data_IF_140782441053
#
_entry.id   IF_140782441053
#
_cell.length_a   1.000
_cell.length_b   1.000
_cell.length_c   1.000
_cell.angle_alpha   90.00
_cell.angle_beta   90.00
_cell.angle_gamma   90.00
#
_symmetry.space_group_name_H-M   'P 1'
#
loop_
_entity.id
_entity.type
_entity.pdbx_description
1 polymer ?
#
# COMPACT_ATOMS: atom_id res chain seq x y z
N UNK A 1 18.45 35.03 -2.74
CA UNK A 1 17.69 34.42 -3.61
C UNK A 1 17.23 32.86 -3.10
N UNK A 2 15.53 32.82 -3.48
CA UNK A 2 14.98 32.40 -2.43
C UNK A 2 15.15 30.48 -2.39
N UNK A 3 15.10 30.44 -1.19
CA UNK A 3 14.55 28.96 -0.93
C UNK A 3 14.37 27.82 -1.72
N UNK A 4 13.29 28.11 -2.66
CA UNK A 4 12.35 27.77 -3.72
C UNK A 4 13.69 27.46 -5.20
N UNK A 5 14.54 28.04 -5.85
CA UNK A 5 15.53 28.35 -6.18
C UNK A 5 16.33 27.14 -6.38
N UNK A 6 16.92 26.80 -5.23
CA UNK A 6 17.83 25.90 -4.30
C UNK A 6 17.15 24.52 -4.83
N UNK A 7 15.90 24.41 -4.38
CA UNK A 7 15.09 23.13 -4.35
C UNK A 7 14.84 22.53 -5.90
N UNK A 8 14.58 23.82 -6.46
CA UNK A 8 14.65 23.58 -7.65
C UNK A 8 15.84 22.73 -8.35
N UNK A 9 16.67 23.42 -8.40
CA UNK A 9 18.14 22.72 -8.50
C UNK A 9 18.89 21.59 -7.98
N UNK A 10 18.21 20.99 -6.75
CA UNK A 10 18.85 20.17 -6.25
C UNK A 10 17.53 19.18 -6.71
N UNK A 11 16.37 19.49 -6.86
CA UNK A 11 15.45 18.67 -8.04
C UNK A 11 15.98 18.02 -9.43
N UNK A 12 16.62 19.08 -9.95
CA UNK A 12 17.32 18.74 -11.90
C UNK A 12 18.38 18.22 -11.71
N UNK A 13 19.41 18.33 -10.31
CA UNK A 13 20.89 17.51 -10.63
C UNK A 13 20.53 16.31 -10.86
N UNK A 14 19.90 15.09 -10.10
CA UNK A 14 19.52 13.85 -10.77
C UNK A 14 18.81 13.79 -11.97
N UNK A 15 18.54 14.72 -12.78
CA UNK A 15 18.16 14.35 -13.84
C UNK A 15 19.28 14.75 -14.94
N UNK A 16 20.18 15.31 -14.54
CA UNK A 16 21.18 15.71 -14.99
C UNK A 16 22.20 14.69 -15.13
N UNK A 17 22.51 14.02 -13.97
CA UNK A 17 23.26 13.25 -13.89
C UNK A 17 22.79 11.77 -14.56
N UNK A 18 21.45 11.62 -14.48
CA UNK A 18 21.18 10.53 -15.34
C UNK A 18 21.00 10.84 -16.94
N UNK A 19 21.08 12.12 -17.20
CA UNK A 19 21.40 11.98 -18.48
C UNK A 19 22.66 11.87 -18.85
N UNK A 20 24.09 12.66 -18.70
CA UNK A 20 25.25 12.04 -18.13
C UNK A 20 25.55 11.03 -18.20
N UNK A 21 24.96 10.22 -17.37
CA UNK A 21 25.50 8.51 -17.21
C UNK A 21 24.66 8.16 -18.75
N UNK A 22 23.61 8.63 -19.28
CA UNK A 22 23.17 7.94 -20.62
C UNK A 22 24.08 8.30 -21.54
N UNK A 23 24.65 9.53 -21.79
CA UNK A 23 25.20 9.73 -22.64
C UNK A 23 27.11 8.87 -22.66
N UNK A 24 27.73 8.87 -21.32
CA UNK A 24 28.51 8.20 -21.44
C UNK A 24 28.37 6.59 -21.55
N UNK A 25 26.87 6.14 -21.49
CA UNK A 25 26.92 4.62 -22.21
C UNK A 25 26.58 4.42 -23.27
N UNK A 26 26.29 5.58 -24.07
CA UNK A 26 25.81 5.91 -25.33
C UNK A 26 27.73 5.81 -26.14
N UNK A 27 28.42 6.34 -25.64
CA UNK A 27 29.67 5.55 -25.91
C UNK A 27 30.54 7.31 -26.04
N UNK A 28 29.17 8.50 -25.78
CA UNK A 28 29.64 10.18 -25.77
C UNK A 28 30.47 10.60 -24.98
N UNK A 29 31.74 11.05 -25.20
CA UNK A 29 33.16 11.66 -24.60
C UNK A 29 32.54 12.47 -23.73
N UNK A 30 32.45 12.57 -22.65
CA UNK A 30 32.20 14.31 -21.75
C UNK A 30 33.44 14.12 -21.20
N UNK A 31 33.40 15.43 -21.30
CA UNK A 31 34.46 16.38 -20.97
C UNK A 31 34.96 16.19 -19.19
N UNK A 32 36.01 15.64 -18.77
CA UNK A 32 36.33 15.29 -17.46
C UNK A 32 35.65 16.38 -16.31
N UNK A 33 35.79 17.68 -16.76
CA UNK A 33 35.19 18.94 -15.69
C UNK A 33 33.81 18.86 -15.80
N UNK A 34 33.13 18.38 -16.89
CA UNK A 34 31.35 18.39 -16.83
C UNK A 34 31.21 17.20 -16.50
N UNK A 35 31.58 16.17 -16.10
CA UNK A 35 31.52 15.07 -14.66
C UNK A 35 32.06 15.59 -13.36
N UNK A 36 33.01 16.45 -13.31
CA UNK A 36 33.46 16.47 -11.67
C UNK A 36 32.00 17.95 -11.50
N UNK A 37 31.57 18.68 -12.23
CA UNK A 37 30.93 19.56 -11.85
C UNK A 37 29.45 19.30 -11.76
N UNK A 38 28.95 17.99 -12.37
CA UNK A 38 28.10 17.71 -12.30
C UNK A 38 27.98 16.74 -10.83
N UNK A 39 28.86 15.87 -10.34
CA UNK A 39 29.41 15.22 -8.92
C UNK A 39 29.26 16.42 -8.18
N UNK A 40 30.16 17.37 -8.16
CA UNK A 40 30.17 18.67 -7.33
C UNK A 40 28.70 19.29 -6.96
N UNK A 41 28.40 19.35 -7.96
CA UNK A 41 26.52 19.85 -7.75
C UNK A 41 25.75 18.57 -7.14
N UNK A 42 25.65 17.50 -7.32
CA UNK A 42 25.10 16.34 -6.77
C UNK A 42 25.17 16.55 -5.05
N UNK A 43 26.73 16.41 -4.55
CA UNK A 43 27.24 16.67 -3.42
C UNK A 43 26.88 17.92 -2.76
N UNK A 44 27.11 19.10 -3.31
CA UNK A 44 26.00 20.38 -3.25
C UNK A 44 25.03 20.25 -2.13
N UNK A 45 24.33 19.68 -3.67
CA UNK A 45 22.81 19.22 -3.31
C UNK A 45 22.76 17.97 -1.93
N UNK A 46 22.96 17.64 -2.37
CA UNK A 46 23.15 16.22 -0.45
C UNK A 46 23.53 16.91 0.89
N UNK A 47 24.61 18.05 0.32
CA UNK A 47 25.05 18.44 1.68
C UNK A 47 24.22 19.68 2.05
N UNK A 48 23.48 20.47 1.28
CA UNK A 48 22.43 21.51 1.66
C UNK A 48 21.15 21.02 2.14
N UNK A 49 20.80 20.09 1.63
CA UNK A 49 19.53 19.12 2.47
C UNK A 49 19.64 18.53 3.56
N UNK A 50 21.53 17.93 4.05
CA UNK A 50 21.68 17.49 5.18
C UNK A 50 21.77 18.86 5.99
N UNK A 51 22.36 19.50 5.55
CA UNK A 51 22.50 21.08 6.75
C UNK A 51 21.38 21.41 7.21
N UNK A 52 20.22 21.48 5.93
CA UNK A 52 18.76 21.73 6.17
C UNK A 52 17.98 20.79 7.51
N UNK A 53 18.03 19.66 7.06
CA UNK A 53 17.51 18.02 8.36
C UNK A 53 18.56 18.69 9.35
N UNK A 54 19.77 18.70 9.45
CA UNK A 54 20.73 18.51 10.89
C UNK A 54 20.05 20.02 11.34
N UNK A 55 20.09 21.27 10.88
CA UNK A 55 19.15 22.59 11.38
C UNK A 55 17.94 22.12 12.12
N UNK A 56 17.49 21.83 11.01
CA UNK A 56 15.85 21.59 11.79
C UNK A 56 15.58 20.45 12.96
N UNK A 57 16.31 19.69 12.85
CA UNK A 57 16.62 18.67 14.23
C UNK A 57 16.90 18.74 15.34
N UNK A 58 18.37 19.87 15.40
CA UNK A 58 18.93 20.94 16.14
C UNK A 58 17.73 21.34 17.01
N UNK A 59 17.38 22.28 15.97
CA UNK A 59 15.92 23.26 16.49
C UNK A 59 15.38 22.42 17.33
N UNK A 60 14.85 21.15 16.57
CA UNK A 60 13.62 20.01 17.81
C UNK A 60 14.25 19.99 18.81
N UNK A 61 15.52 19.10 18.96
CA UNK A 61 16.33 18.79 20.00
C UNK A 61 16.64 20.00 21.28
N UNK A 62 16.47 21.65 20.85
CA UNK A 62 16.63 22.49 21.55
C UNK A 62 15.42 23.02 22.40
N UNK A 63 14.45 22.28 21.45
CA UNK A 63 12.92 22.69 21.71
C UNK A 63 12.54 21.37 23.14
N UNK A 64 13.48 20.70 23.32
CA UNK A 64 13.22 19.63 24.13
C UNK A 64 12.68 18.41 23.50
N UNK A 65 12.29 18.15 22.72
CA UNK A 65 11.82 17.12 21.86
C UNK A 65 12.85 16.21 21.68
N UNK A 66 12.33 14.42 21.89
CA UNK A 66 12.73 13.58 21.01
C UNK A 66 13.35 13.40 20.38
N UNK A 67 15.33 12.51 19.93
CA UNK A 67 15.53 12.25 18.74
C UNK A 67 14.54 11.98 18.19
N UNK A 68 13.95 10.98 17.94
CA UNK A 68 13.17 10.25 17.01
C UNK A 68 11.99 11.45 16.65
N UNK A 69 11.57 12.38 17.41
CA UNK A 69 10.58 13.60 17.05
C UNK A 69 10.71 14.66 16.33
N UNK A 70 12.09 15.16 16.65
CA UNK A 70 12.68 15.91 16.35
C UNK A 70 13.43 15.29 14.38
N UNK A 71 13.47 14.33 14.97
CA UNK A 71 13.73 14.06 13.19
C UNK A 71 12.52 13.28 12.15
N UNK A 72 11.76 13.32 13.01
CA UNK A 72 10.28 13.06 12.05
C UNK A 72 9.76 14.70 11.75
N UNK A 73 10.11 15.41 12.63
CA UNK A 73 9.43 16.86 12.29
C UNK A 73 10.55 17.23 10.91
N UNK A 74 11.78 17.29 11.34
CA UNK A 74 12.90 17.65 10.28
C UNK A 74 12.52 17.12 9.10
N UNK A 75 12.32 15.39 8.72
CA UNK A 75 11.67 15.14 7.56
C UNK A 75 10.39 15.41 7.47
N UNK A 76 9.50 16.14 8.30
CA UNK A 76 8.54 16.21 7.32
C UNK A 76 8.28 17.37 6.81
N UNK A 77 9.05 18.25 7.10
CA UNK A 77 9.32 19.57 6.40
C UNK A 77 10.54 19.56 5.23
N UNK A 78 11.26 18.63 4.79
CA UNK A 78 11.67 18.45 3.85
C UNK A 78 11.47 17.36 2.81
N UNK A 79 10.82 16.22 3.07
CA UNK A 79 10.14 15.02 1.98
C UNK A 79 8.82 15.73 1.61
N UNK A 80 8.65 15.55 0.47
CA UNK A 80 7.49 15.95 0.25
C UNK A 80 5.96 15.03 0.37
N UNK A 81 4.56 15.38 0.94
CA UNK A 81 3.73 14.76 1.16
C UNK A 81 3.80 13.67 0.32
N UNK A 82 4.00 13.45 -1.23
CA UNK A 82 3.85 12.22 -1.42
C UNK A 82 4.57 11.14 -1.62
N UNK A 83 6.01 11.37 -1.41
CA UNK A 83 7.79 10.67 -1.67
C UNK A 83 6.79 9.72 0.21
N UNK A 84 6.29 10.43 1.09
CA UNK A 84 6.47 10.16 2.20
C UNK A 84 5.23 9.44 2.40
N UNK A 85 4.27 9.64 2.11
CA UNK A 85 2.80 8.54 1.40
C UNK A 85 3.47 7.11 0.98
N UNK A 86 4.27 7.41 -0.04
CA UNK A 86 4.69 6.32 -1.01
C UNK A 86 5.77 5.24 -0.05
N UNK A 87 6.95 6.13 0.52
CA UNK A 87 7.63 5.51 1.48
C UNK A 87 6.72 4.77 2.70
N UNK A 88 5.55 5.11 3.24
CA UNK A 88 4.68 4.78 3.97
C UNK A 88 4.09 3.52 3.54
N UNK A 89 3.80 3.18 2.13
CA UNK A 89 3.29 2.85 1.39
C UNK A 89 4.32 1.13 1.39
N UNK A 90 5.56 1.38 0.83
CA UNK A 90 6.26 0.64 0.90
C UNK A 90 6.48 -0.32 2.14
N UNK A 91 7.12 0.60 3.40
CA UNK A 91 7.32 0.22 4.47
C UNK A 91 6.21 -0.79 5.02
N UNK A 92 4.65 -0.74 4.49
CA UNK A 92 3.73 -1.02 5.09
C UNK A 92 3.75 -2.68 3.94
N UNK A 93 4.42 -2.45 3.01
CA UNK A 93 4.12 -3.85 1.82
C UNK A 93 5.35 -4.62 2.35
N UNK A 94 6.69 -4.50 2.54
CA UNK A 94 7.58 -5.10 3.24
C UNK A 94 7.26 -5.52 4.90
N UNK A 95 6.97 -5.05 5.48
CA UNK A 95 6.33 -5.28 6.82
C UNK A 95 5.39 -6.67 6.50
N UNK A 96 4.37 -6.56 5.80
CA UNK A 96 3.72 -7.40 5.34
C UNK A 96 4.21 -8.69 4.77
N UNK A 97 5.15 -8.07 3.56
CA UNK A 97 5.95 -9.62 3.09
C UNK A 97 6.80 -10.50 4.62
N UNK A 98 7.15 -9.39 5.55
CA UNK A 98 8.28 -10.13 6.53
C UNK A 98 6.99 -11.10 7.53
N UNK A 99 5.42 -10.49 7.86
CA UNK A 99 4.30 -11.34 8.05
C UNK A 99 4.18 -12.44 7.70
N UNK A 100 4.37 -12.14 6.00
CA UNK A 100 4.16 -13.63 5.02
C UNK A 100 5.10 -14.69 5.43
N UNK A 101 6.84 -14.38 5.55
CA UNK A 101 7.65 -15.17 6.00
C UNK A 101 7.80 -15.81 7.41
N UNK A 102 7.19 -15.00 8.06
CA UNK A 102 7.40 -15.67 9.47
C UNK A 102 5.45 -16.51 9.04
N UNK A 103 5.07 -16.40 8.74
CA UNK A 103 3.56 -16.94 8.16
C UNK A 103 2.38 -16.60 9.81
N UNK A 104 2.57 -15.00 9.65
CA UNK A 104 2.06 -14.49 10.39
C UNK A 104 0.48 -13.80 9.93
N UNK A 105 -0.60 -13.61 10.49
CA UNK A 105 -1.80 -12.75 10.19
C UNK A 105 -1.74 -11.39 10.57
N UNK A 106 -2.03 -10.16 9.88
CA UNK A 106 -2.27 -8.36 11.23
C UNK A 106 -3.31 -8.78 11.17
N UNK A 107 -3.71 -8.45 11.97
CA UNK A 107 -5.43 -7.56 12.81
C UNK A 107 -6.39 -8.77 12.30
N UNK A 108 -6.20 -10.09 12.86
CA UNK A 108 -6.97 -10.93 13.21
C UNK A 108 -7.52 -11.17 14.62
N UNK A 109 -8.32 -10.46 14.94
CA UNK A 109 -8.94 -10.48 16.83
C UNK A 109 -8.94 -12.01 16.98
N UNK A 110 -8.87 -12.06 18.24
CA UNK A 110 -9.14 -13.95 19.11
C UNK A 110 -10.72 -13.97 18.85
N UNK A 111 -10.77 -15.00 18.12
CA UNK A 111 -12.67 -15.36 17.96
C UNK A 111 -12.50 -14.64 16.68
N UNK A 112 -12.02 -14.65 15.92
CA UNK A 112 -12.91 -13.21 14.21
C UNK A 112 -12.61 -14.63 13.43
N UNK A 113 -13.14 -14.72 12.62
CA UNK A 113 -13.48 -15.67 11.46
C UNK A 113 -12.52 -14.45 10.19
N UNK A 114 -11.16 -15.37 9.92
CA UNK A 114 -10.29 -14.69 8.62
C UNK A 114 -11.05 -15.20 7.30
N UNK A 115 -11.02 -14.26 6.45
CA UNK A 115 -11.98 -14.53 5.36
C UNK A 115 -10.95 -14.66 4.04
N UNK A 116 -9.91 -15.23 3.20
CA UNK A 116 -9.35 -15.05 2.58
C UNK A 116 -10.06 -14.52 1.38
N UNK A 117 -9.66 -13.60 0.64
CA UNK A 117 -10.04 -13.63 -1.17
C UNK A 117 -8.89 -13.83 -1.87
N UNK A 118 -7.85 -13.76 -1.93
CA UNK A 118 -6.74 -13.68 -3.21
C UNK A 118 -6.38 -14.68 -3.94
N UNK A 119 -7.35 -15.99 -3.95
CA UNK A 119 -7.47 -16.98 -4.58
C UNK A 119 -7.14 -16.41 -6.29
N UNK A 120 -7.83 -15.88 -7.18
CA UNK A 120 -8.07 -15.14 -8.49
C UNK A 120 -6.87 -14.54 -8.50
N UNK A 121 -6.54 -13.70 -8.11
CA UNK A 121 -5.12 -12.91 -8.27
C UNK A 121 -4.15 -13.76 -8.21
N UNK A 122 -3.87 -14.89 -7.08
CA UNK A 122 -2.74 -14.98 -6.91
C UNK A 122 -1.63 -16.08 -8.24
N UNK A 123 -2.52 -16.52 -8.96
CA UNK A 123 -1.91 -16.70 -10.08
C UNK A 123 -1.50 -15.98 -11.14
N UNK A 124 -1.66 -14.74 -11.18
CA UNK A 124 -1.68 -13.56 -11.99
C UNK A 124 -0.46 -12.91 -11.53
N UNK A 125 -0.18 -12.66 -9.82
CA UNK A 125 0.85 -12.44 -9.30
C UNK A 125 2.56 -13.28 -9.72
N UNK A 126 1.69 -14.44 -9.57
CA UNK A 126 3.10 -15.87 -9.43
C UNK A 126 3.34 -15.88 -11.13
N UNK A 127 2.74 -15.32 -11.79
CA UNK A 127 2.95 -15.15 -13.41
C UNK A 127 3.90 -13.90 -14.46
N UNK A 128 3.58 -12.61 -12.94
CA UNK A 128 4.33 -11.61 -12.86
C UNK A 128 5.96 -11.39 -12.51
N UNK A 129 5.96 -12.05 -11.21
CA UNK A 129 7.22 -12.49 -10.39
C UNK A 129 8.28 -13.55 -11.61
N UNK A 130 7.43 -15.05 -12.35
CA UNK A 130 8.16 -15.57 -12.96
C UNK A 130 8.46 -15.04 -14.43
N UNK A 131 7.55 -13.92 -15.15
CA UNK A 131 7.93 -13.30 -16.04
C UNK A 131 9.31 -12.37 -15.74
N UNK A 132 9.06 -11.45 -14.79
CA UNK A 132 10.29 -10.64 -14.32
C UNK A 132 11.64 -11.72 -14.12
N UNK A 133 11.26 -12.57 -13.27
CA UNK A 133 12.53 -13.31 -13.41
C UNK A 133 13.44 -14.37 -14.68
N UNK A 134 12.29 -14.39 -15.70
CA UNK A 134 13.06 -14.15 -16.80
C UNK A 134 13.55 -13.29 -17.49
N UNK A 135 12.88 -11.88 -17.64
CA UNK A 135 13.41 -10.99 -17.94
C UNK A 135 14.65 -10.20 -17.70
N UNK A 136 14.96 -10.94 -15.73
CA UNK A 136 16.45 -10.54 -15.43
C UNK A 136 17.52 -11.52 -15.90
N UNK A 137 17.14 -12.60 -16.70
CA UNK A 137 17.88 -13.71 -17.10
C UNK A 137 18.29 -13.12 -18.73
N UNK A 138 17.57 -12.71 -19.52
CA UNK A 138 17.58 -12.58 -20.64
C UNK A 138 18.48 -11.27 -20.84
N UNK A 139 18.12 -9.75 -19.97
CA UNK A 139 18.61 -9.03 -19.42
C UNK A 139 19.99 -8.87 -19.18
N UNK A 140 20.25 -9.68 -18.23
CA UNK A 140 21.82 -10.59 -18.42
C UNK A 140 22.86 -11.29 -18.95
N UNK A 141 22.09 -11.82 -19.99
CA UNK A 141 23.00 -12.34 -21.11
C UNK A 141 22.88 -11.56 -22.70
N UNK A 142 21.80 -10.72 -22.72
CA UNK A 142 21.52 -9.72 -23.58
C UNK A 142 22.89 -8.08 -23.42
N UNK A 143 22.85 -7.56 -21.89
CA UNK A 143 23.37 -6.71 -21.90
C UNK A 143 25.15 -7.01 -21.61
N UNK A 144 26.13 -6.17 -22.53
CA UNK A 144 27.48 -6.11 -22.25
C UNK A 144 28.24 -4.96 -21.52
N UNK A 145 27.45 -4.53 -20.71
CA UNK A 145 28.16 -3.49 -20.29
C UNK A 145 27.68 -3.71 -18.65
N UNK A 146 28.54 -3.58 -17.74
CA UNK A 146 28.41 -3.86 -16.91
C UNK A 146 27.80 -3.32 -15.66
N UNK A 147 27.84 -2.06 -15.86
CA UNK A 147 27.13 -0.80 -15.23
C UNK A 147 25.93 -1.10 -15.45
N UNK A 148 25.28 -0.99 -16.50
CA UNK A 148 24.10 -1.01 -16.85
C UNK A 148 23.46 -2.47 -16.60
N UNK A 149 24.05 -3.59 -16.67
CA UNK A 149 23.47 -4.71 -16.34
C UNK A 149 23.70 -4.64 -14.39
N UNK A 150 24.66 -4.29 -13.91
CA UNK A 150 24.21 -3.75 -12.23
C UNK A 150 23.09 -3.06 -11.66
N UNK A 151 22.60 -2.07 -12.75
CA UNK A 151 21.80 -1.38 -12.13
C UNK A 151 20.18 -1.88 -12.64
N UNK A 152 20.20 -2.82 -14.09
CA UNK A 152 18.81 -3.45 -14.20
C UNK A 152 18.77 -4.70 -13.03
N UNK A 153 19.31 -4.93 -12.89
CA UNK A 153 19.34 -6.15 -11.81
C UNK A 153 19.32 -5.95 -10.39
N UNK A 154 19.71 -4.77 -9.93
CA UNK A 154 18.98 -3.71 -8.64
C UNK A 154 17.81 -3.53 -9.05
N UNK A 155 17.04 -3.20 -10.32
CA UNK A 155 15.81 -2.85 -10.28
C UNK A 155 15.04 -3.80 -10.57
N UNK A 156 14.93 -5.03 -10.95
CA UNK A 156 14.44 -6.35 -11.35
C UNK A 156 14.02 -6.49 -10.25
N UNK A 157 15.07 -6.84 -9.11
CA UNK A 157 15.52 -7.82 -7.98
C UNK A 157 14.13 -6.83 -7.24
N UNK A 158 14.33 -5.50 -7.12
CA UNK A 158 13.55 -4.62 -6.31
C UNK A 158 12.09 -5.21 -6.79
N UNK A 159 11.89 -5.06 -8.47
CA UNK A 159 10.68 -4.53 -8.71
C UNK A 159 9.77 -6.24 -8.29
N UNK A 160 10.34 -7.39 -7.83
CA UNK A 160 10.53 -8.88 -7.92
C UNK A 160 9.99 -8.78 -6.21
N UNK A 161 10.62 -7.92 -5.23
CA UNK A 161 10.74 -8.00 -4.03
C UNK A 161 9.68 -7.00 -4.04
N UNK A 162 8.97 -6.13 -4.49
CA UNK A 162 7.92 -5.34 -4.64
C UNK A 162 6.66 -5.35 -4.75
N UNK A 163 6.95 -6.63 -5.67
CA UNK A 163 5.22 -7.36 -6.24
C UNK A 163 4.90 -8.55 -5.30
N UNK A 164 6.03 -9.06 -4.72
CA UNK A 164 5.63 -10.02 -3.28
C UNK A 164 5.48 -9.53 -2.62
N UNK A 165 5.44 -8.24 -2.35
CA UNK A 165 5.60 -7.49 -0.46
C UNK A 165 4.00 -6.96 -0.79
N UNK A 166 3.52 -6.59 -2.38
CA UNK A 166 2.33 -6.35 -2.44
C UNK A 166 1.06 -7.63 -2.35
N UNK A 167 1.48 -8.99 -3.10
CA UNK A 167 0.72 -9.75 -2.86
C UNK A 167 0.75 -10.06 -1.19
N UNK A 168 2.15 -10.15 -0.95
CA UNK A 168 1.73 -10.48 0.72
C UNK A 168 1.19 -9.23 1.99
N UNK A 169 0.86 -8.42 1.20
CA UNK A 169 -0.15 -7.63 1.95
C UNK A 169 -1.71 -8.01 1.83
N UNK A 170 -1.79 -8.60 0.50
CA UNK A 170 -3.05 -8.89 0.67
C UNK A 170 -3.38 -10.36 1.59
N UNK A 171 -2.28 -11.05 1.56
CA UNK A 171 -2.31 -12.30 2.24
C UNK A 171 -2.63 -12.34 3.41
N UNK A 172 -1.58 -11.63 3.76
CA UNK A 172 -1.48 -11.14 5.17
C UNK A 172 -2.94 -10.40 5.88
N UNK A 173 -3.71 -9.61 4.96
CA UNK A 173 -4.78 -9.02 5.86
C UNK A 173 -5.49 -9.78 4.78
N UNK A 174 -6.59 -10.52 5.74
CA UNK A 174 -7.90 -11.20 4.70
C UNK A 174 -8.82 -10.14 5.36
N UNK A 175 -9.93 -10.59 4.79
CA UNK A 175 -10.82 -10.05 5.45
C UNK A 175 -11.25 -10.37 6.66
N UNK A 176 -12.66 -9.61 7.62
CA UNK A 176 -12.13 -10.20 8.80
C UNK A 176 -13.88 -10.37 9.35
N UNK A 177 -14.52 -11.08 10.25
CA UNK A 177 -15.91 -11.22 10.51
C UNK A 177 -15.60 -11.22 12.01
N UNK A 178 -15.97 -10.10 12.91
CA UNK A 178 -15.80 -10.39 13.99
C UNK A 178 -16.72 -11.16 14.67
N UNK A 179 -16.85 -11.78 16.14
CA UNK A 179 -17.40 -12.69 16.91
C UNK A 179 -18.77 -11.96 17.41
N UNK A 180 -18.51 -10.61 16.88
CA UNK A 180 -20.00 -9.72 16.96
C UNK A 180 -20.62 -9.31 15.52
N UNK A 181 -19.99 -10.24 14.41
CA UNK A 181 -20.69 -9.88 13.21
C UNK A 181 -20.12 -8.94 12.68
N UNK A 182 -19.60 -8.21 13.09
CA UNK A 182 -18.90 -6.64 12.42
C UNK A 182 -17.88 -7.66 11.41
N UNK A 183 -17.66 -6.56 10.16
CA UNK A 183 -17.29 -6.92 9.17
C UNK A 183 -16.35 -6.36 8.44
N UNK A 184 -15.26 -6.55 8.83
CA UNK A 184 -13.89 -5.53 8.06
C UNK A 184 -13.24 -6.30 6.93
N UNK A 185 -13.88 -5.23 5.60
CA UNK A 185 -13.42 -5.57 4.58
C UNK A 185 -11.78 -4.49 4.52
N UNK A 186 -10.96 -5.55 3.33
CA UNK A 186 -9.49 -4.89 3.18
C UNK A 186 -8.84 -5.35 2.06
N UNK A 187 -8.17 -4.43 1.40
CA UNK A 187 -7.26 -5.01 0.02
C UNK A 187 -6.07 -4.45 0.41
N UNK A 188 -5.23 -5.55 1.17
CA UNK A 188 -3.88 -5.00 1.33
C UNK A 188 -3.94 -4.02 2.37
N UNK A 189 -2.93 -3.54 2.25
CA UNK A 189 -2.29 -1.96 2.99
C UNK A 189 -3.01 -0.88 1.85
N UNK A 190 -4.08 -1.04 0.87
CA UNK A 190 -4.42 -0.07 0.16
C UNK A 190 -6.33 0.35 0.58
N UNK A 191 -7.16 -0.29 1.27
CA UNK A 191 -8.19 -0.21 1.93
C UNK A 191 -8.83 -0.86 2.79
N UNK A 192 -9.39 -0.57 3.78
CA UNK A 192 -9.97 -0.61 5.04
C UNK A 192 -11.25 0.04 5.53
N UNK A 193 -12.50 -1.03 5.62
CA UNK A 193 -13.38 -0.98 6.09
C UNK A 193 -14.46 -1.71 6.78
N UNK A 194 -14.87 -0.80 8.03
CA UNK A 194 -15.48 -1.58 9.01
C UNK A 194 -16.68 -1.23 9.16
N UNK A 195 -17.33 -2.33 8.71
CA UNK A 195 -19.23 -2.26 8.59
C UNK A 195 -19.40 -3.30 9.93
N UNK A 196 -19.88 -1.88 10.85
CA UNK A 196 -20.96 -2.71 12.04
C UNK A 196 -21.70 -4.06 12.00
N UNK A 197 -21.91 -4.58 12.61
CA UNK A 197 -23.03 -5.47 13.00
C UNK A 197 -24.13 -5.74 12.67
N UNK A 198 -24.66 -4.06 13.33
CA UNK A 198 -26.01 -3.62 13.27
C UNK A 198 -26.63 -2.53 11.66
N UNK A 199 -25.15 -2.59 11.09
CA UNK A 199 -26.00 -2.13 9.87
C UNK A 199 -25.80 -3.08 8.61
N UNK A 200 -25.59 -4.28 9.17
CA UNK A 200 -25.63 -5.66 7.93
C UNK A 200 -27.20 -5.82 7.91
N UNK A 201 -27.67 -5.73 6.83
CA UNK A 201 -29.15 -5.95 6.29
C UNK A 201 -29.24 -7.13 6.30
N UNK A 202 -28.60 -7.71 5.20
CA UNK A 202 -27.82 -9.32 4.61
C UNK A 202 -26.79 -9.67 4.04
N UNK A 203 -26.42 -10.78 4.19
CA UNK A 203 -25.73 -11.02 3.03
C UNK A 203 -25.65 -12.55 2.40
N UNK A 204 -24.89 -12.72 0.86
CA UNK A 204 -25.53 -13.58 0.30
C UNK A 204 -24.83 -13.69 -0.84
N UNK A 205 -24.45 -15.54 -0.37
CA UNK A 205 -23.53 -15.47 -1.77
C UNK A 205 -24.10 -15.23 -2.98
N UNK A 206 -22.98 -14.27 -4.22
CA UNK A 206 -23.40 -13.72 -5.14
C UNK A 206 -22.48 -13.54 -6.28
N UNK A 207 -22.13 -14.19 -7.11
CA UNK A 207 -20.67 -14.15 -8.16
C UNK A 207 -21.29 -12.94 -9.69
N UNK A 208 -20.32 -11.78 -9.29
CA UNK A 208 -20.51 -10.97 -10.44
C UNK A 208 -19.05 -10.66 -10.65
N UNK A 209 -18.90 -10.05 -11.96
CA UNK A 209 -18.31 -9.90 -12.71
C UNK A 209 -17.78 -8.37 -13.27
N UNK A 210 -18.08 -7.41 -11.83
CA UNK A 210 -18.07 -5.66 -12.11
C UNK A 210 -16.98 -5.71 -12.87
N UNK A 211 -16.80 -4.47 -14.05
CA UNK A 211 -15.87 -3.87 -14.47
C UNK A 211 -14.95 -2.45 -13.81
N UNK A 212 -13.66 -2.71 -14.02
CA UNK A 212 -13.06 -1.91 -13.46
C UNK A 212 -11.87 -2.27 -12.05
N UNK A 213 -11.35 -1.37 -11.40
CA UNK A 213 -10.34 -1.22 -10.54
C UNK A 213 -10.61 -2.39 -8.96
N UNK A 214 -10.05 -2.74 -8.22
CA UNK A 214 -10.25 -3.56 -7.07
C UNK A 214 -10.97 -2.87 -6.34
N UNK A 215 -11.07 -1.44 -5.75
CA UNK A 215 -11.81 -0.53 -5.32
C UNK A 215 -12.69 0.16 -6.31
N UNK A 216 -14.00 -0.04 -6.28
CA UNK A 216 -14.75 0.75 -7.13
C UNK A 216 -16.16 1.29 -6.36
N UNK A 217 -16.38 2.43 -6.38
CA UNK A 217 -17.79 2.98 -6.04
C UNK A 217 -18.76 2.64 -7.68
N UNK A 218 -19.35 1.87 -7.18
CA UNK A 218 -20.63 1.51 -8.67
C UNK A 218 -21.67 2.97 -8.27
N UNK A 219 -22.50 2.94 -9.29
CA UNK A 219 -24.05 3.75 -9.22
C UNK A 219 -24.65 3.39 -8.03
N UNK A 220 -25.44 4.46 -7.74
CA UNK A 220 -26.47 4.12 -6.50
C UNK A 220 -25.63 3.67 -5.13
N UNK A 221 -24.77 3.81 -4.68
CA UNK A 221 -24.29 3.56 -3.20
C UNK A 221 -23.85 2.26 -3.38
N UNK A 222 -23.24 1.34 -4.36
CA UNK A 222 -22.78 0.14 -4.34
C UNK A 222 -21.20 0.40 -4.24
N UNK A 223 -20.86 -0.52 -3.39
CA UNK A 223 -19.38 -0.64 -3.35
C UNK A 223 -18.46 -2.07 -3.62
N UNK A 224 -17.96 -1.86 -4.65
CA UNK A 224 -17.28 -3.51 -5.33
C UNK A 224 -16.11 -3.51 -5.00
N UNK A 225 -15.41 -4.30 -4.58
CA UNK A 225 -14.06 -4.78 -4.09
C UNK A 225 -13.68 -6.28 -4.98
N UNK A 226 -12.99 -5.99 -5.88
CA UNK A 226 -12.84 -6.89 -7.19
C UNK A 226 -11.74 -7.55 -6.60
N UNK A 227 -11.46 -8.90 -7.26
CA UNK A 227 -10.89 -9.49 -6.78
C UNK A 227 -10.06 -10.31 -7.87
N UNK A 228 -9.43 -10.24 -8.76
CA UNK A 228 -9.03 -11.42 -10.29
C UNK A 228 -10.84 -11.02 -10.56
N UNK A 229 -10.91 -9.89 -11.35
CA UNK A 229 -12.60 -9.18 -11.58
C UNK A 229 -13.42 -9.62 -11.60
N UNK A 230 -13.51 -10.54 -10.24
CA UNK A 230 -14.90 -10.75 -9.58
C UNK A 230 -15.05 -10.16 -8.46
N UNK A 231 -16.74 -10.08 -7.99
CA UNK A 231 -16.92 -10.32 -6.36
C UNK A 231 -17.89 -11.53 -6.24
N UNK A 232 -17.52 -12.35 -4.73
CA UNK A 232 -18.63 -13.50 -4.83
C UNK A 232 -19.10 -13.65 -3.34
N UNK A 233 -19.42 -12.60 -2.77
CA UNK A 233 -20.77 -12.43 -1.95
C UNK A 233 -21.10 -11.01 -1.99
N UNK A 234 -22.33 -10.29 -1.66
CA UNK A 234 -22.84 -9.12 -1.81
C UNK A 234 -23.64 -8.93 -0.24
N UNK A 235 -23.45 -7.74 0.54
CA UNK A 235 -23.87 -7.60 1.70
C UNK A 235 -24.80 -6.20 1.43
N UNK A 236 -25.95 -6.18 2.09
CA UNK A 236 -26.82 -5.23 2.05
C UNK A 236 -26.43 -4.89 3.35
N UNK A 237 -26.81 -3.26 3.29
CA UNK A 237 -26.72 -2.21 4.95
C UNK A 237 -28.17 -1.83 5.12
N UNK A 238 -28.77 -1.83 6.09
CA UNK A 238 -29.37 -1.11 6.89
C UNK A 238 -29.60 0.68 6.85
N UNK A 239 -28.51 0.85 6.69
CA UNK A 239 -27.63 2.43 6.81
C UNK A 239 -26.61 2.65 5.99
N UNK A 240 -26.24 4.17 5.08
CA UNK A 240 -24.85 4.08 4.23
C UNK A 240 -24.16 3.85 5.26
N UNK A 241 -22.41 3.93 4.74
CA UNK A 241 -21.89 3.47 5.63
C UNK A 241 -20.72 4.27 4.83
N UNK A 242 -20.00 5.04 5.71
CA UNK A 242 -18.72 5.73 4.93
C UNK A 242 -17.61 5.04 4.94
N UNK A 243 -16.76 5.55 3.90
CA UNK A 243 -15.41 4.60 3.50
C UNK A 243 -14.34 5.81 2.86
N UNK A 244 -13.47 5.54 2.23
CA UNK A 244 -12.48 6.38 2.02
C UNK A 244 -11.34 5.29 1.46
N UNK A 245 -11.47 5.82 -0.21
CA UNK A 245 -10.60 5.43 -1.57
C UNK A 245 -9.37 5.16 -0.75
N UNK A 246 -8.13 4.48 -1.99
CA UNK A 246 -6.99 4.77 -1.39
C UNK A 246 -6.19 5.98 -1.64
N UNK A 247 -7.15 6.76 -2.63
CA UNK A 247 -6.51 7.89 -3.20
C UNK A 247 -7.14 9.22 -2.47
N UNK A 248 -8.09 8.59 -0.98
CA UNK A 248 -8.30 9.60 -0.31
C UNK A 248 -9.64 10.50 -0.14
N UNK A 249 -10.23 9.77 -1.52
CA UNK A 249 -11.91 10.67 -1.34
C UNK A 249 -12.95 9.66 -0.82
N UNK A 250 -13.62 10.44 -0.22
CA UNK A 250 -14.63 9.90 0.85
C UNK A 250 -15.80 9.27 -0.28
N UNK A 251 -16.49 8.31 0.06
CA UNK A 251 -18.14 7.73 -0.23
C UNK A 251 -18.83 7.03 0.43
N UNK A 252 -19.66 6.88 0.15
CA UNK A 252 -20.57 6.09 1.34
C UNK A 252 -21.42 4.74 0.02
N UNK A 253 -21.54 3.65 0.96
CA UNK A 253 -22.25 2.38 0.47
C UNK A 253 -23.42 2.20 1.28
N UNK A 254 -24.29 1.65 0.10
CA UNK A 254 -25.75 1.26 1.10
C UNK A 254 -25.45 -0.22 0.52
N UNK A 255 -24.53 -0.82 -0.64
CA UNK A 255 -24.56 -1.99 -0.66
C UNK A 255 -22.80 -2.43 -1.28
N UNK A 256 -22.10 -3.37 -0.26
CA UNK A 256 -20.75 -3.69 -0.33
C UNK A 256 -20.80 -5.27 -0.86
N UNK A 257 -20.31 -4.94 -2.00
CA UNK A 257 -19.87 -6.64 -3.17
C UNK A 257 -18.58 -6.63 -2.82
N UNK A 258 -17.77 -8.15 -2.35
CA UNK A 258 -16.47 -8.37 -2.43
C UNK A 258 -16.31 -9.57 -2.36
N UNK A 259 -14.84 -10.04 -3.08
CA UNK A 259 -14.79 -12.16 -3.13
C UNK A 259 -14.60 -12.16 -2.10
N UNK A 260 -14.55 -13.39 -1.85
CA UNK A 260 -13.96 -14.30 -0.88
C UNK A 260 -13.77 -15.77 -1.55
N UNK A 261 -12.66 -16.59 -1.01
CA UNK A 261 -12.67 -17.75 -1.51
C UNK A 261 -13.11 -18.69 -1.33
N UNK A 262 -13.79 -18.64 -0.07
CA UNK A 262 -15.11 -19.23 0.44
C UNK A 262 -16.58 -18.53 0.73
N UNK A 263 -17.56 -18.15 0.16
CA UNK A 263 -18.44 -17.12 -0.19
C UNK A 263 -19.27 -17.66 0.77
N UNK A 264 -19.61 -18.94 1.12
CA UNK A 264 -20.28 -19.86 2.07
C UNK A 264 -19.56 -19.65 3.14
N UNK A 265 -18.73 -19.53 3.41
CA UNK A 265 -18.07 -19.97 5.04
C UNK A 265 -18.30 -18.59 5.37
N UNK A 266 -17.74 -17.01 4.45
CA UNK A 266 -18.20 -15.88 4.96
C UNK A 266 -19.34 -15.53 5.15
N UNK A 267 -20.27 -16.12 4.56
CA UNK A 267 -21.99 -15.52 4.75
C UNK A 267 -22.47 -16.62 6.44
N UNK A 268 -21.83 -17.60 6.29
CA UNK A 268 -22.44 -17.91 7.35
C UNK A 268 -21.81 -17.49 8.73
N UNK A 269 -20.95 -17.14 8.31
CA UNK A 269 -20.07 -15.87 9.70
C UNK A 269 -20.71 -14.80 10.07
N UNK A 270 -20.82 -14.10 9.16
CA UNK A 270 -22.02 -12.61 8.81
C UNK A 270 -23.46 -13.01 9.86
N UNK A 271 -23.92 -14.25 9.23
CA UNK A 271 -25.00 -14.87 9.86
C UNK A 271 -25.23 -15.26 11.25
N UNK A 272 -24.58 -15.82 11.53
CA UNK A 272 -24.09 -15.99 13.32
C UNK A 272 -23.65 -15.13 13.71
N UNK A 273 -22.57 -14.09 13.81
CA UNK A 273 -22.47 -12.73 14.58
C UNK A 273 -23.67 -12.11 14.65
N UNK A 274 -24.63 -11.89 14.04
CA UNK A 274 -25.87 -10.94 13.91
C UNK A 274 -26.98 -12.01 14.65
N UNK A 275 -26.86 -13.26 15.16
CA UNK A 275 -27.77 -14.49 15.73
C UNK A 275 -27.22 -14.31 17.67
N UNK A 276 -25.80 -13.98 17.74
CA UNK A 276 -25.66 -13.80 19.07
C UNK A 276 -26.36 -13.16 20.19
N UNK A 277 -26.18 -13.31 21.20
CA UNK A 277 -26.89 -12.63 22.07
C UNK A 277 -27.11 -11.39 22.14
N UNK A 278 -28.21 -10.09 22.12
CA UNK A 278 -28.35 -8.39 22.22
C UNK A 278 -27.90 -8.70 23.92
N UNK A 279 -27.01 -7.50 24.45
CA UNK A 279 -26.62 -6.78 25.50
C UNK A 279 -28.11 -6.93 25.80
N UNK A 280 -28.71 -7.85 26.82
CA UNK A 280 -29.27 -7.96 27.57
C UNK A 280 -29.82 -6.42 28.21
N UNK A 281 -31.33 -6.25 27.83
CA UNK A 281 -32.28 -5.10 28.62
C UNK A 281 -32.07 -5.65 29.57
N UNK A 282 -31.81 -4.44 30.77
CA UNK A 282 -32.23 -5.01 32.07
C UNK A 282 -33.64 -4.62 32.02
N UNK A 283 -34.19 -5.52 32.98
CA UNK A 283 -35.31 -6.08 33.43
C UNK A 283 -35.50 -4.64 34.66
N UNK A 284 -36.99 -4.02 33.86
CA UNK A 284 -37.08 -2.91 35.08
C UNK A 284 -37.49 -3.57 37.05
N UNK A 285 -36.41 -3.04 37.06
CA UNK A 285 -36.18 -3.24 38.42
C UNK A 285 -37.94 -2.85 39.20
N UNK A 286 -37.83 -4.17 39.67
CA UNK A 286 -39.64 -4.19 40.65
C UNK A 286 -38.79 -3.71 42.27
N UNK A 287 -39.81 -3.10 42.68
CA UNK A 287 -39.70 -2.59 44.17
C UNK A 287 -39.03 -1.73 44.90
#
# INVERSE_FOLDING_TARGET
MSVRIARYAVGAAPAVELGLGGCLLAGVRIPGAVLLGAEALVVAALGFEGVVLWRLWLVGRRAGAGRREALGAALRTVVPEKVRRLVAHEVRALRSLGLWVLRRRHGVPEGAVAVPYTGPQTAMMYGLVFVALVETVMLALLIPWPVVHGVLLVLDVYGVVLVLALHAACVTRPHVVDADGALRLRYGGLFDLRVPAGAVAGARVERRYPEGGPVRPGADGVLDLVVGGQTTVTVELVSPVAFVRPLGKRGWARTVRFHADDPGAAVAALTRGRRGPSPSQDPPGRA
#
